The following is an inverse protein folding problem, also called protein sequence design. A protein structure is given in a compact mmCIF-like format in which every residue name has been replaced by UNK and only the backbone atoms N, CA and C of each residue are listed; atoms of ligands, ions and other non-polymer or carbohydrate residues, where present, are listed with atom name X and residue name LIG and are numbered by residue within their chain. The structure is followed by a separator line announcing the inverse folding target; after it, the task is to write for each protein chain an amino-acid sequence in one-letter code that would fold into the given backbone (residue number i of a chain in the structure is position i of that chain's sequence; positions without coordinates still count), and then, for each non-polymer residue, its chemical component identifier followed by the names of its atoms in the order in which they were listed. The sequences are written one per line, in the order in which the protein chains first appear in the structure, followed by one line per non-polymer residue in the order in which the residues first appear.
data_IF_202934055615
#
_entry.id   IF_202934055615
#
_cell.length_a   1.000
_cell.length_b   1.000
_cell.length_c   1.000
_cell.angle_alpha   90.00
_cell.angle_beta   90.00
_cell.angle_gamma   90.00
#
_symmetry.space_group_name_H-M   'P 1'
#
loop_
_entity.id
_entity.type
_entity.pdbx_description
1 polymer ?
#
# COMPACT_ATOMS: atom_id res chain seq x y z
N UNK A 1 -17.70 -8.64 17.24
CA UNK A 1 -16.49 -7.56 17.51
C UNK A 1 -15.61 -7.76 16.22
N UNK A 2 -15.62 -5.99 16.22
CA UNK A 2 -14.50 -5.51 14.81
C UNK A 2 -13.30 -5.78 15.28
N UNK A 3 -13.02 -5.64 13.87
CA UNK A 3 -11.04 -5.16 13.59
C UNK A 3 -10.43 -4.09 13.13
N UNK A 4 -9.96 -3.54 13.47
CA UNK A 4 -8.97 -2.27 13.13
C UNK A 4 -8.83 -2.03 11.24
N UNK A 5 -9.61 -1.62 10.60
CA UNK A 5 -9.02 -1.90 8.84
C UNK A 5 -8.05 -1.54 8.90
N UNK A 6 -6.89 -0.47 9.46
CA UNK A 6 -5.69 -0.73 9.14
C UNK A 6 -4.92 -1.42 9.72
N UNK A 7 -4.66 -2.26 11.34
CA UNK A 7 -3.71 -2.93 11.71
C UNK A 7 -4.22 -4.48 12.43
N UNK A 8 -5.65 -3.79 11.68
CA UNK A 8 -6.77 -5.56 11.74
C UNK A 8 -6.51 -6.40 13.63
N UNK A 9 -5.83 -5.35 14.54
CA UNK A 9 -6.25 -5.36 16.09
C UNK A 9 -7.66 -5.31 16.03
N UNK A 10 -7.81 -6.27 17.10
CA UNK A 10 -9.18 -6.64 17.54
C UNK A 10 -9.84 -5.06 18.55
N UNK A 11 -10.99 -4.57 18.42
CA UNK A 11 -11.46 -3.30 18.62
C UNK A 11 -13.00 -3.78 19.27
N UNK A 12 -13.34 -2.78 20.43
CA UNK A 12 -14.42 -2.63 20.54
C UNK A 12 -15.67 -2.53 19.62
N UNK A 13 -16.76 -2.93 19.73
CA UNK A 13 -18.07 -2.38 18.48
C UNK A 13 -17.97 -1.51 18.38
N UNK A 14 -17.91 -0.28 19.51
CA UNK A 14 -18.06 1.19 19.19
C UNK A 14 -17.29 1.75 18.86
N UNK A 15 -16.26 1.12 18.61
CA UNK A 15 -14.57 1.75 17.64
C UNK A 15 -14.50 1.55 16.47
N UNK A 16 -14.45 2.23 15.89
CA UNK A 16 -14.22 2.08 14.04
C UNK A 16 -12.66 1.85 13.86
N UNK A 17 -11.88 2.46 14.82
CA UNK A 17 -10.16 1.97 14.96
C UNK A 17 -9.74 2.10 15.91
N UNK A 18 -8.12 1.19 16.07
CA UNK A 18 -7.27 1.34 16.81
C UNK A 18 -7.12 2.57 17.35
N UNK A 19 -6.58 3.47 16.93
CA UNK A 19 -6.16 4.75 17.63
C UNK A 19 -6.36 5.69 16.88
N UNK A 20 -5.82 7.25 16.79
CA UNK A 20 -5.72 8.04 15.85
C UNK A 20 -5.26 8.23 14.30
N UNK A 21 -3.78 7.33 14.96
CA UNK A 21 -2.94 7.27 13.79
C UNK A 21 -3.38 6.41 12.61
N UNK A 22 -4.18 4.89 13.26
CA UNK A 22 -4.37 4.17 12.95
C UNK A 22 -6.10 4.52 11.83
N UNK A 23 -6.40 5.69 12.26
CA UNK A 23 -7.52 6.60 10.92
C UNK A 23 -7.27 6.89 10.11
N UNK A 24 -5.91 8.47 10.53
CA UNK A 24 -4.90 8.93 9.60
C UNK A 24 -4.47 7.91 8.44
N UNK A 25 -4.15 6.89 9.01
CA UNK A 25 -2.87 5.99 8.06
C UNK A 25 -3.84 5.25 6.98
N UNK A 26 -5.42 4.70 7.48
CA UNK A 26 -6.13 4.53 6.26
C UNK A 26 -6.80 5.00 5.79
N UNK A 27 -6.97 6.63 5.97
CA UNK A 27 -7.05 7.87 5.26
C UNK A 27 -6.54 8.21 3.99
N UNK A 28 -5.17 8.02 4.78
CA UNK A 28 -4.08 8.30 3.56
C UNK A 28 -3.67 6.83 2.33
N UNK A 29 -3.95 5.75 3.45
CA UNK A 29 -3.57 4.15 2.25
C UNK A 29 -4.78 4.67 1.16
N UNK A 30 -5.89 5.07 1.41
CA UNK A 30 -7.40 5.10 0.44
C UNK A 30 -7.16 6.44 -0.55
N UNK A 31 -6.63 7.14 0.07
CA UNK A 31 -6.31 8.39 -0.58
C UNK A 31 -5.31 7.92 -1.90
N UNK A 32 -4.52 7.07 -1.99
CA UNK A 32 -3.24 6.68 -2.55
C UNK A 32 -3.70 6.13 -3.95
N UNK A 33 -3.87 6.76 -5.25
CA UNK A 33 -4.49 6.58 -6.60
C UNK A 33 -2.92 6.50 -6.68
N UNK A 34 -2.18 5.26 -7.72
CA UNK A 34 -1.67 4.72 -8.17
C UNK A 34 -2.01 4.49 -9.68
N UNK A 35 -1.45 5.32 -10.94
CA UNK A 35 -2.01 5.20 -12.14
C UNK A 35 -1.31 3.68 -12.69
N UNK A 36 -1.88 3.22 -13.54
CA UNK A 36 -1.87 2.12 -14.24
C UNK A 36 -0.54 2.20 -14.99
N UNK A 37 -0.78 3.48 -15.50
CA UNK A 37 0.91 3.40 -16.18
C UNK A 37 2.03 4.06 -15.79
N UNK A 38 1.57 4.34 -14.44
CA UNK A 38 3.15 3.91 -13.33
C UNK A 38 3.32 2.82 -13.57
N UNK A 39 2.63 1.78 -12.80
CA UNK A 39 2.72 0.57 -12.52
C UNK A 39 3.59 -0.29 -13.36
N UNK A 40 2.51 -0.11 -15.05
CA UNK A 40 3.81 -0.89 -16.13
C UNK A 40 5.08 0.09 -15.98
N UNK A 41 4.94 0.81 -16.03
CA UNK A 41 6.29 1.36 -16.13
C UNK A 41 7.60 1.01 -14.98
N UNK A 42 7.27 1.20 -13.88
CA UNK A 42 8.05 0.64 -12.84
C UNK A 42 8.35 -0.76 -12.53
N UNK A 43 7.22 -1.66 -13.11
CA UNK A 43 7.34 -3.13 -13.51
C UNK A 43 7.98 -3.84 -14.69
N UNK A 44 7.55 -2.90 -15.87
CA UNK A 44 7.85 -3.47 -17.34
C UNK A 44 9.56 -3.10 -18.07
N UNK A 45 9.51 -1.86 -17.61
CA UNK A 45 10.58 -0.95 -18.10
C UNK A 45 11.96 -0.36 -17.17
N UNK A 46 11.23 -0.87 -15.74
CA UNK A 46 12.75 -0.69 -14.85
C UNK A 46 13.28 -1.63 -13.86
N UNK A 47 14.33 -1.42 -13.96
CA UNK A 47 15.00 -2.43 -13.02
C UNK A 47 14.41 -2.02 -11.98
N UNK A 48 15.41 -3.17 -10.52
CA UNK A 48 14.73 -3.24 -9.26
C UNK A 48 15.50 -1.83 -8.36
N UNK A 49 16.76 -1.78 -8.90
CA UNK A 49 16.52 -0.22 -8.27
C UNK A 49 16.42 0.61 -9.02
N UNK A 50 16.19 0.98 -10.16
CA UNK A 50 15.10 2.33 -10.75
C UNK A 50 13.56 2.07 -10.24
N UNK A 51 13.05 1.24 -9.82
CA UNK A 51 12.02 1.17 -9.34
C UNK A 51 11.73 1.74 -8.06
N UNK A 52 12.48 1.26 -7.25
CA UNK A 52 12.77 1.78 -5.87
C UNK A 52 12.98 3.26 -5.91
N UNK A 53 13.72 4.14 -6.97
CA UNK A 53 14.28 5.44 -7.10
C UNK A 53 12.42 5.95 -7.22
N UNK A 54 11.90 5.37 -8.06
CA UNK A 54 10.83 6.29 -8.91
C UNK A 54 9.33 5.89 -7.67
N UNK A 55 9.46 4.91 -6.99
CA UNK A 55 8.99 4.75 -6.17
C UNK A 55 8.94 5.84 -4.82
N UNK A 56 10.47 6.09 -4.16
CA UNK A 56 10.92 7.18 -3.37
C UNK A 56 10.29 8.69 -4.01
N UNK A 57 10.69 8.50 -5.52
CA UNK A 57 10.64 10.27 -5.91
C UNK A 57 8.74 10.36 -6.21
N UNK A 58 8.19 9.22 -6.20
CA UNK A 58 6.67 9.20 -6.37
C UNK A 58 6.13 9.91 -5.06
N UNK A 59 6.42 8.79 -3.73
CA UNK A 59 5.57 9.17 -2.62
C UNK A 59 6.64 11.03 -2.02
N UNK A 60 7.81 11.42 -2.51
CA UNK A 60 8.07 12.48 -2.02
C UNK A 60 7.25 13.68 -2.87
N UNK A 61 6.70 13.40 -4.00
CA UNK A 61 6.03 14.35 -5.02
C UNK A 61 4.60 14.38 -4.26
N UNK A 62 3.92 13.36 -3.73
CA UNK A 62 2.51 13.23 -3.22
C UNK A 62 2.78 13.43 -2.04
N UNK A 63 3.92 13.60 -1.05
CA UNK A 63 4.26 13.66 0.15
C UNK A 63 3.41 12.01 0.88
N UNK A 64 3.06 11.16 -0.21
CA UNK A 64 2.65 9.93 1.07
C UNK A 64 3.80 9.30 1.31
N UNK A 65 3.52 8.40 2.63
CA UNK A 65 4.24 7.66 3.54
C UNK A 65 4.80 6.72 2.56
N UNK A 66 6.01 6.28 2.07
CA UNK A 66 6.56 5.11 1.31
C UNK A 66 6.41 3.83 1.85
N UNK A 67 6.27 3.71 3.04
CA UNK A 67 5.72 2.22 3.42
C UNK A 67 4.17 1.71 3.08
N UNK A 68 3.03 3.10 3.44
CA UNK A 68 2.01 2.83 2.70
C UNK A 68 2.13 2.29 1.43
N UNK A 69 2.60 3.05 0.41
CA UNK A 69 2.71 3.52 -0.87
C UNK A 69 3.49 1.96 -1.31
N UNK A 70 4.86 1.71 -0.77
CA UNK A 70 4.91 0.45 -1.34
C UNK A 70 4.00 -0.67 -1.23
N UNK A 71 3.12 -0.89 -0.04
CA UNK A 71 2.29 -1.58 0.27
C UNK A 71 1.14 -1.37 -1.16
N UNK A 72 0.85 -0.34 -0.93
CA UNK A 72 -0.43 -0.19 -2.00
C UNK A 72 0.03 -0.51 -3.68
N UNK A 73 1.73 -0.08 -4.35
CA UNK A 73 1.95 -0.86 -5.33
C UNK A 73 1.91 -2.21 -5.64
N UNK A 74 2.13 -3.03 -4.67
CA UNK A 74 2.27 -4.25 -4.31
C UNK A 74 1.40 -4.93 -4.77
N UNK A 75 -0.13 -4.57 -3.74
CA UNK A 75 -1.26 -4.51 -3.74
C UNK A 75 -2.04 -4.56 -5.08
N UNK A 76 -1.58 -3.24 -5.79
CA UNK A 76 -2.14 -2.83 -7.09
C UNK A 76 -1.35 -4.05 -8.39
N UNK A 77 -0.21 -3.98 -8.39
CA UNK A 77 0.71 -4.91 -8.92
C UNK A 77 -0.01 -6.40 -9.40
N UNK A 78 -0.29 -7.22 -8.12
CA UNK A 78 -0.73 -8.09 -7.83
C UNK A 78 -2.09 -7.95 -8.47
N UNK A 79 -2.96 -7.46 -8.58
CA UNK A 79 -4.32 -6.79 -9.12
C UNK A 79 -4.49 -6.94 -10.22
N UNK A 80 -3.16 -6.20 -10.72
CA UNK A 80 -2.87 -6.36 -12.58
C UNK A 80 -2.03 -7.38 -12.92
N UNK A 81 -1.66 -8.10 -12.47
CA UNK A 81 -1.21 -9.52 -12.78
C UNK A 81 0.76 -9.21 -13.55
N UNK A 82 1.15 -7.90 -12.61
CA UNK A 82 2.44 -7.87 -12.89
C UNK A 82 3.62 -8.32 -11.98
N UNK A 83 2.58 -8.78 -10.40
CA UNK A 83 3.85 -9.83 -9.53
C UNK A 83 3.18 -10.78 -9.09
N UNK A 84 3.06 -12.03 -9.12
CA UNK A 84 2.63 -13.02 -8.11
C UNK A 84 2.56 -13.16 -6.79
N UNK A 85 1.24 -13.07 -6.33
CA UNK A 85 0.78 -13.16 -4.94
C UNK A 85 1.97 -13.77 -4.45
N UNK A 86 2.39 -13.34 -3.15
CA UNK A 86 3.54 -14.14 -2.39
C UNK A 86 2.81 -14.77 -1.64
N UNK A 87 2.63 -16.50 -1.85
CA UNK A 87 2.43 -17.48 -1.03
C UNK A 87 1.96 -17.15 0.27
N UNK A 88 1.29 -16.76 1.16
CA UNK A 88 1.43 -16.69 2.72
C UNK A 88 1.71 -17.91 3.27
N UNK A 89 2.64 -18.75 3.57
CA UNK A 89 2.79 -19.23 4.33
C UNK A 89 2.08 -19.53 5.37
N UNK A 90 0.57 -19.07 6.05
CA UNK A 90 -0.04 -19.27 6.89
C UNK A 90 1.25 -20.42 7.86
N UNK A 91 1.57 -19.77 9.28
CA UNK A 91 2.26 -20.96 10.02
C UNK A 91 1.92 -20.05 11.33
#
# INVERSE_FOLDING_TARGET
MSHCPFCKKKIAMSKAFCSRSCKENYFQLIAIQIPKLFLKRIFVFCNEAEREREIVKFSSIHKWRLDLLKNKIEEEAIRYGYIEEPIRKDS
#
